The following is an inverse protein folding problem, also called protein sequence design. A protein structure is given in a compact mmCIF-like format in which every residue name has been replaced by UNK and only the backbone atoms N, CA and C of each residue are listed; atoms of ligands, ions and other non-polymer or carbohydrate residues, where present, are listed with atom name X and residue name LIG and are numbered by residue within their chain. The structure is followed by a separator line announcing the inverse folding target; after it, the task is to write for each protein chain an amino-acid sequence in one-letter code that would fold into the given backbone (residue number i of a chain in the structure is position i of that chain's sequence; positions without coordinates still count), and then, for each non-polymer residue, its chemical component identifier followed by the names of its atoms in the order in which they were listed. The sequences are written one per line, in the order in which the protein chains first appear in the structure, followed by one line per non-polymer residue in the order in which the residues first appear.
data_IF_852297577082
#
_entry.id   IF_852297577082
#
_cell.length_a   1.000
_cell.length_b   1.000
_cell.length_c   1.000
_cell.angle_alpha   90.00
_cell.angle_beta   90.00
_cell.angle_gamma   90.00
#
_symmetry.space_group_name_H-M   'P 1'
#
loop_
_entity.id
_entity.type
_entity.pdbx_description
1 polymer ?
#
# COMPACT_ATOMS: atom_id res chain seq x y z
N UNK A 1 -4.24 21.89 15.13
CA UNK A 1 -3.67 21.13 13.88
C UNK A 1 -3.36 20.12 14.27
N UNK A 2 -4.25 18.91 14.26
CA UNK A 2 -4.04 17.37 14.04
C UNK A 2 -2.18 17.12 14.13
N UNK A 3 -1.33 16.36 14.68
CA UNK A 3 -0.52 15.83 14.50
C UNK A 3 -0.54 14.80 13.05
N UNK A 4 0.61 15.03 11.98
CA UNK A 4 0.12 13.40 11.34
C UNK A 4 0.45 12.43 12.04
N UNK A 5 0.20 11.29 11.53
CA UNK A 5 0.69 10.17 12.22
C UNK A 5 1.84 9.57 11.18
N UNK A 6 2.13 9.48 10.42
CA UNK A 6 3.44 9.96 9.85
C UNK A 6 3.62 11.03 8.77
N UNK A 7 4.77 11.49 8.87
CA UNK A 7 5.41 12.60 7.74
C UNK A 7 7.07 12.07 7.12
N UNK A 8 6.86 12.76 6.08
CA UNK A 8 7.94 12.60 5.36
C UNK A 8 8.49 14.15 5.15
N UNK A 9 9.87 14.87 5.22
CA UNK A 9 10.37 16.00 5.11
C UNK A 9 11.51 16.03 4.54
N UNK A 10 12.01 16.55 3.30
CA UNK A 10 12.58 16.59 2.67
C UNK A 10 13.45 15.47 2.34
N UNK A 11 12.95 14.00 1.99
CA UNK A 11 13.26 12.63 1.83
C UNK A 11 14.01 12.73 0.38
N UNK A 12 15.06 12.03 0.10
CA UNK A 12 16.23 11.70 -0.56
C UNK A 12 16.64 10.72 -0.57
N UNK A 13 16.76 9.73 -1.88
CA UNK A 13 17.00 8.90 -2.03
C UNK A 13 18.14 8.97 -3.63
N UNK A 14 19.19 8.71 -2.94
CA UNK A 14 20.64 8.48 -4.03
C UNK A 14 21.30 6.58 -4.46
N UNK A 15 21.19 6.03 -5.21
CA UNK A 15 21.80 4.95 -5.58
C UNK A 15 22.94 5.31 -6.68
N UNK A 16 24.22 4.60 -5.88
CA UNK A 16 25.42 4.56 -6.97
C UNK A 16 25.54 5.99 -8.02
N UNK A 17 24.95 7.98 -7.86
CA UNK A 17 25.00 8.64 -8.03
C UNK A 17 23.72 9.02 -9.12
N UNK A 18 22.54 7.80 -8.94
CA UNK A 18 21.64 7.89 -9.61
C UNK A 18 20.43 8.78 -8.25
N UNK A 19 19.97 10.03 -8.85
CA UNK A 19 18.76 10.15 -7.39
C UNK A 19 17.40 9.51 -7.86
N UNK A 20 16.89 8.78 -7.38
CA UNK A 20 15.87 8.48 -7.33
C UNK A 20 14.90 8.62 -6.81
N UNK A 21 15.11 9.55 -5.70
CA UNK A 21 13.99 10.50 -4.76
C UNK A 21 14.58 11.64 -4.87
N UNK A 22 14.18 12.78 -4.65
CA UNK A 22 14.55 14.28 -4.59
C UNK A 22 13.48 14.80 -3.70
N UNK A 23 13.69 15.76 -2.28
CA UNK A 23 12.93 16.56 -2.07
C UNK A 23 11.84 15.83 -1.60
N UNK A 24 11.40 14.83 -1.48
CA UNK A 24 9.89 14.30 -0.98
C UNK A 24 9.73 14.55 0.56
N UNK A 25 8.18 14.95 0.33
CA UNK A 25 7.82 15.60 1.56
C UNK A 25 6.01 15.35 1.37
N UNK A 26 5.87 14.63 2.37
CA UNK A 26 4.33 13.64 2.11
C UNK A 26 3.87 13.88 3.68
N UNK A 27 2.93 13.71 3.84
CA UNK A 27 1.53 13.56 5.04
C UNK A 27 0.32 12.94 4.96
N UNK A 28 0.35 11.98 6.17
CA UNK A 28 -0.86 11.05 6.13
C UNK A 28 -1.37 11.08 7.79
N UNK A 29 -3.02 11.88 7.67
CA UNK A 29 -3.13 11.57 9.23
C UNK A 29 -3.91 10.59 9.47
N UNK A 30 -3.90 9.51 10.85
CA UNK A 30 -5.10 8.37 10.81
C UNK A 30 -6.56 8.39 10.27
N UNK A 31 -6.78 7.49 9.78
CA UNK A 31 -7.87 7.54 9.12
C UNK A 31 -8.26 8.20 8.03
N UNK A 32 -6.79 8.51 7.29
CA UNK A 32 -7.16 9.10 6.06
C UNK A 32 -6.55 8.28 5.11
N UNK A 33 -6.64 8.37 3.99
CA UNK A 33 -6.18 7.34 2.46
C UNK A 33 -5.21 8.77 1.48
N UNK A 34 -3.92 8.51 1.82
CA UNK A 34 -3.06 9.48 0.60
C UNK A 34 -2.84 7.91 -0.18
N UNK A 35 -3.18 8.82 -1.66
CA UNK A 35 -3.08 8.67 -2.64
C UNK A 35 -1.57 8.68 -3.27
N UNK A 36 -0.77 7.87 -3.30
CA UNK A 36 0.77 8.24 -4.10
C UNK A 36 0.78 7.51 -5.46
N UNK A 37 0.39 8.57 -6.36
CA UNK A 37 0.35 8.59 -7.73
C UNK A 37 1.63 8.38 -8.62
N UNK A 38 1.60 8.17 -9.70
CA UNK A 38 2.75 8.00 -10.93
C UNK A 38 3.19 6.80 -11.75
N UNK A 39 3.52 6.65 -12.67
CA UNK A 39 3.98 6.01 -13.65
C UNK A 39 5.16 5.23 -13.09
N UNK A 40 5.18 3.57 -13.98
CA UNK A 40 6.50 3.28 -13.65
C UNK A 40 7.92 4.07 -14.05
N UNK A 41 8.59 3.68 -12.65
CA UNK A 41 9.58 4.15 -12.77
C UNK A 41 10.16 6.00 -12.11
N UNK A 42 8.73 6.36 -11.75
CA UNK A 42 8.39 7.29 -11.32
C UNK A 42 8.90 7.30 -9.92
N UNK A 43 9.75 6.40 -8.90
CA UNK A 43 9.98 6.76 -7.80
C UNK A 43 9.30 5.98 -6.62
N UNK A 44 7.79 5.28 -7.16
CA UNK A 44 7.38 5.23 -5.93
C UNK A 44 7.42 3.59 -4.59
N UNK A 45 8.35 2.96 -5.66
CA UNK A 45 8.84 1.14 -5.23
C UNK A 45 9.70 2.10 -4.03
N UNK A 46 10.74 2.82 -4.21
CA UNK A 46 12.16 3.18 -3.43
C UNK A 46 11.39 4.22 -2.63
N UNK A 47 10.02 5.09 -2.45
CA UNK A 47 9.48 5.72 -1.37
C UNK A 47 9.04 5.26 -0.54
N UNK A 48 8.36 3.48 -0.97
CA UNK A 48 7.68 2.12 -0.20
C UNK A 48 9.16 2.23 0.61
N UNK A 49 9.89 1.59 -0.04
CA UNK A 49 11.05 0.58 0.51
C UNK A 49 11.68 1.94 1.62
N UNK A 50 11.53 3.41 1.65
CA UNK A 50 12.11 4.02 2.41
C UNK A 50 10.90 3.72 4.19
N UNK A 51 9.79 3.88 3.76
CA UNK A 51 8.51 4.05 4.91
C UNK A 51 8.20 2.68 5.47
N UNK A 52 9.00 1.94 4.78
CA UNK A 52 8.89 0.22 5.19
C UNK A 52 10.29 -0.06 5.84
N UNK A 53 11.38 0.90 6.31
CA UNK A 53 12.59 1.02 6.50
C UNK A 53 13.61 -0.62 6.04
N UNK A 54 13.13 -0.87 4.80
CA UNK A 54 14.19 -1.43 4.34
C UNK A 54 15.16 -0.41 3.47
N UNK A 55 14.84 0.54 2.93
CA UNK A 55 16.32 1.69 2.91
C UNK A 55 16.17 2.68 3.52
N UNK A 56 17.27 2.97 4.13
CA UNK A 56 17.19 4.59 4.74
C UNK A 56 17.49 5.65 3.10
N UNK A 57 17.11 6.70 3.90
CA UNK A 57 16.94 8.19 3.03
C UNK A 57 18.49 8.15 3.13
N UNK A 58 19.03 8.97 1.73
CA UNK A 58 20.29 10.06 1.82
C UNK A 58 20.24 11.32 1.97
N UNK A 59 18.96 12.03 2.83
CA UNK A 59 18.53 13.05 3.06
C UNK A 59 17.22 12.88 3.73
N UNK A 60 17.02 14.35 4.56
CA UNK A 60 15.40 14.31 4.92
C UNK A 60 15.41 13.27 6.56
N UNK A 61 13.41 13.35 6.56
CA UNK A 61 13.43 12.95 7.95
C UNK A 61 12.42 12.12 7.62
N UNK A 62 12.14 10.91 8.47
CA UNK A 62 10.76 10.66 8.50
C UNK A 62 9.98 10.52 10.14
N UNK A 63 9.30 11.39 10.53
CA UNK A 63 8.10 10.98 12.04
C UNK A 63 6.88 10.35 11.81
N UNK A 64 6.73 9.73 13.21
CA UNK A 64 5.61 8.78 13.55
C UNK A 64 5.05 9.72 14.55
N UNK A 65 4.19 9.92 14.53
CA UNK A 65 3.00 10.95 15.55
C UNK A 65 4.07 12.32 15.86
N UNK A 66 4.56 12.45 15.33
CA UNK A 66 5.55 13.83 15.53
C UNK A 66 7.18 13.38 16.04
N UNK A 67 7.29 12.42 16.39
CA UNK A 67 8.54 11.67 16.53
C UNK A 67 9.46 11.29 15.79
N UNK A 68 10.58 11.83 15.45
CA UNK A 68 11.30 11.28 14.14
C UNK A 68 11.72 10.02 14.35
N UNK A 69 11.78 9.08 13.86
CA UNK A 69 12.17 7.70 13.67
C UNK A 69 13.10 7.33 12.63
N UNK A 70 14.34 6.36 12.99
CA UNK A 70 15.50 5.83 11.85
C UNK A 70 15.53 4.49 11.87
N UNK A 71 14.24 3.89 10.55
CA UNK A 71 14.40 2.50 11.08
C UNK A 71 15.93 1.82 10.21
N UNK A 72 16.17 0.73 11.06
CA UNK A 72 17.72 0.18 10.63
C UNK A 72 16.77 -1.35 9.94
N UNK A 73 16.04 -1.00 10.14
CA UNK A 73 15.54 -2.42 9.45
C UNK A 73 13.53 -2.29 9.36
N UNK A 74 13.31 -3.78 8.65
CA UNK A 74 11.67 -3.13 8.41
C UNK A 74 11.35 -3.94 9.97
N UNK A 75 11.67 -4.42 10.57
CA UNK A 75 11.10 -4.65 11.54
C UNK A 75 10.78 -3.36 13.01
N UNK A 76 11.85 -2.56 12.25
CA UNK A 76 11.54 -1.38 13.55
C UNK A 76 10.61 -0.68 12.77
N UNK A 77 10.25 -0.24 11.07
CA UNK A 77 9.45 0.12 10.66
C UNK A 77 7.93 -0.45 11.37
N UNK A 78 7.54 -2.15 11.44
CA UNK A 78 6.80 -3.07 11.83
C UNK A 78 6.17 -2.35 13.11
N UNK A 79 7.32 -2.45 13.88
CA UNK A 79 7.39 -2.25 15.53
C UNK A 79 6.81 -1.15 15.81
N UNK A 80 7.00 0.02 14.87
CA UNK A 80 6.37 0.83 15.08
C UNK A 80 4.66 1.28 14.32
N UNK A 81 4.13 0.26 14.11
CA UNK A 81 2.86 0.49 13.55
C UNK A 81 2.68 0.17 11.61
N UNK A 82 3.60 0.41 10.99
CA UNK A 82 3.88 0.38 9.87
C UNK A 82 4.17 -1.15 9.39
N UNK A 83 2.96 -1.19 8.49
CA UNK A 83 2.23 -2.29 7.31
C UNK A 83 2.34 -2.34 6.09
N UNK A 84 2.82 -3.52 5.46
CA UNK A 84 3.28 -3.35 3.84
C UNK A 84 2.83 -4.11 3.49
N UNK A 85 1.69 -3.93 2.30
CA UNK A 85 1.34 -5.02 1.39
C UNK A 85 1.79 -5.42 -0.06
N UNK A 86 2.15 -5.88 -0.48
CA UNK A 86 3.22 -5.66 -1.56
C UNK A 86 2.16 -6.31 -2.78
N UNK A 87 2.54 -5.60 -4.10
CA UNK A 87 1.30 -6.23 -5.20
C UNK A 87 1.77 -7.68 -4.96
N UNK A 88 2.69 -8.46 -5.43
CA UNK A 88 3.48 -9.56 -5.17
C UNK A 88 3.89 -10.14 -4.13
N UNK A 89 3.49 -11.02 -3.43
CA UNK A 89 3.74 -11.40 -1.87
C UNK A 89 3.11 -11.63 -0.52
N UNK A 90 3.53 -12.00 0.09
CA UNK A 90 2.75 -11.91 1.38
C UNK A 90 1.97 -13.26 1.93
N UNK A 91 1.33 -14.06 0.95
CA UNK A 91 0.84 -15.04 0.85
C UNK A 91 1.28 -16.15 0.55
N UNK A 92 0.80 -17.18 1.36
CA UNK A 92 1.78 -19.09 0.66
C UNK A 92 0.56 -19.74 0.05
N UNK A 93 0.42 -20.31 -0.87
CA UNK A 93 -0.35 -20.63 -1.16
C UNK A 93 -0.45 -22.23 -0.96
N UNK A 94 -0.07 -22.49 -0.40
CA UNK A 94 -0.26 -24.28 -0.53
C UNK A 94 -0.61 -24.09 1.48
N UNK A 95 -0.69 -23.11 2.05
CA UNK A 95 -0.83 -22.90 3.50
C UNK A 95 -2.11 -22.79 3.75
N UNK A 96 -2.92 -23.10 4.43
CA UNK A 96 -4.31 -22.81 5.14
C UNK A 96 -4.04 -21.64 5.13
N UNK A 97 -5.76 -20.85 5.23
CA UNK A 97 -5.79 -19.10 5.79
C UNK A 97 -5.26 -18.79 7.21
N UNK A 98 -6.06 -19.61 7.96
CA UNK A 98 -5.43 -19.47 9.64
C UNK A 98 -3.77 -19.48 9.82
N UNK A 99 -3.57 -20.57 8.79
CA UNK A 99 -2.05 -20.49 9.29
C UNK A 99 -1.42 -19.33 8.78
N UNK A 100 -1.41 -19.47 7.12
CA UNK A 100 -0.89 -18.24 6.36
C UNK A 100 -1.33 -16.83 6.90
N UNK A 101 -2.21 -16.42 8.19
CA UNK A 101 -2.34 -15.08 8.85
C UNK A 101 -1.66 -14.97 10.10
N UNK A 102 -1.30 -16.34 10.76
CA UNK A 102 -0.23 -16.48 11.82
C UNK A 102 1.28 -16.47 11.53
N UNK A 103 1.61 -16.66 10.45
CA UNK A 103 3.21 -16.58 10.28
C UNK A 103 4.04 -15.72 10.71
N UNK A 104 5.10 -16.46 11.80
CA UNK A 104 5.90 -15.52 12.61
C UNK A 104 4.99 -15.02 13.47
N UNK A 105 4.04 -15.18 13.76
CA UNK A 105 3.10 -15.27 15.26
C UNK A 105 2.23 -15.77 15.55
N UNK A 106 2.74 -17.11 15.34
CA UNK A 106 1.84 -18.57 15.40
C UNK A 106 0.92 -19.40 16.99
N UNK A 107 -0.32 -18.81 16.87
CA UNK A 107 -1.03 -19.38 18.69
C UNK A 107 -0.59 -20.70 18.78
N UNK A 108 -0.58 -20.73 19.65
CA UNK A 108 0.14 -21.93 20.19
C UNK A 108 -0.88 -22.57 21.36
N UNK A 109 -0.99 -23.76 21.43
CA UNK A 109 -1.67 -24.33 22.53
C UNK A 109 -0.28 -25.90 22.75
N UNK A 110 -0.57 -25.82 24.77
CA UNK A 110 0.16 -26.79 25.20
C UNK A 110 1.10 -26.40 26.50
N UNK A 111 1.82 -27.02 27.11
CA UNK A 111 2.52 -26.32 28.22
C UNK A 111 4.36 -26.19 27.73
N UNK A 112 5.22 -25.73 27.90
CA UNK A 112 7.34 -25.72 28.58
C UNK A 112 7.15 -25.92 26.53
N UNK A 113 8.25 -26.87 26.76
CA UNK A 113 8.87 -27.65 25.36
C UNK A 113 7.59 -28.07 24.02
N UNK A 114 6.42 -28.65 24.87
CA UNK A 114 5.50 -29.59 23.80
C UNK A 114 4.45 -28.06 23.24
N UNK A 115 4.76 -27.08 23.01
CA UNK A 115 3.62 -26.38 22.39
C UNK A 115 3.71 -26.85 20.76
N UNK A 116 2.16 -27.02 20.82
CA UNK A 116 2.22 -27.11 19.10
C UNK A 116 1.27 -25.99 18.51
N UNK A 117 1.18 -25.55 17.11
CA UNK A 117 0.65 -24.65 16.94
C UNK A 117 -1.00 -24.51 17.30
N UNK A 118 -1.78 -24.12 17.57
CA UNK A 118 -3.05 -24.08 17.38
C UNK A 118 -3.88 -23.35 16.31
N UNK A 119 -4.09 -24.67 15.38
CA UNK A 119 -5.17 -24.77 13.72
C UNK A 119 -6.26 -24.04 14.23
N UNK A 120 -6.99 -24.68 14.86
CA UNK A 120 -8.53 -23.95 14.96
C UNK A 120 -8.14 -22.44 15.83
N UNK A 121 -7.84 -21.77 16.52
CA UNK A 121 -7.91 -20.67 17.28
C UNK A 121 -6.98 -19.65 15.98
N UNK A 122 -6.59 -20.10 15.12
CA UNK A 122 -5.59 -19.65 14.05
C UNK A 122 -6.55 -19.46 13.10
N UNK A 123 -7.51 -20.29 12.51
CA UNK A 123 -8.16 -20.46 11.21
C UNK A 123 -9.93 -19.72 12.18
N UNK A 124 -10.25 -19.66 13.17
CA UNK A 124 -11.25 -19.02 13.81
C UNK A 124 -11.33 -17.31 13.91
N UNK A 125 -10.08 -17.25 14.19
CA UNK A 125 -9.47 -15.62 14.02
C UNK A 125 -9.14 -14.68 12.80
N UNK A 126 -8.50 -15.80 11.48
CA UNK A 126 -8.39 -15.45 10.48
C UNK A 126 -9.89 -15.22 9.55
N UNK A 127 -10.38 -16.44 9.49
CA UNK A 127 -11.82 -16.04 9.10
C UNK A 127 -12.88 -14.84 9.93
N UNK A 128 -12.84 -15.11 10.95
CA UNK A 128 -13.24 -13.67 12.22
C UNK A 128 -13.24 -12.38 11.08
N UNK A 129 -11.60 -12.29 11.16
CA UNK A 129 -10.98 -10.91 10.93
C UNK A 129 -11.16 -10.45 9.57
N UNK A 130 -11.23 -11.61 8.39
CA UNK A 130 -11.39 -11.49 6.99
C UNK A 130 -13.05 -10.69 6.76
N UNK A 131 -13.94 -11.35 7.50
CA UNK A 131 -15.22 -11.34 7.47
C UNK A 131 -15.93 -9.58 8.09
N UNK A 132 -15.13 -9.53 9.27
CA UNK A 132 -14.76 -7.92 10.14
C UNK A 132 -14.53 -6.48 8.06
N UNK A 133 -13.87 -7.24 7.72
CA UNK A 133 -13.59 -6.40 6.30
C UNK A 133 -14.50 -6.99 5.37
N UNK A 134 -15.98 -7.78 5.57
CA UNK A 134 -16.59 -7.94 4.22
C UNK A 134 -16.72 -9.00 3.65
N UNK A 135 -15.05 -9.82 4.24
CA UNK A 135 -15.02 -11.28 3.01
C UNK A 135 -16.18 -12.12 3.63
N UNK A 136 -17.17 -12.05 3.33
CA UNK A 136 -18.35 -13.12 3.75
C UNK A 136 -17.94 -15.12 3.11
N UNK A 137 -16.99 -15.02 2.06
CA UNK A 137 -17.12 -16.81 1.23
C UNK A 137 -16.01 -17.52 1.81
N UNK A 138 -14.77 -16.64 2.36
CA UNK A 138 -14.15 -17.20 3.48
C UNK A 138 -14.63 -17.63 4.75
N UNK A 139 -14.83 -19.03 5.24
CA UNK A 139 -15.26 -19.74 6.33
C UNK A 139 -15.07 -20.64 6.71
N UNK A 140 -14.06 -20.94 6.10
CA UNK A 140 -13.12 -22.04 6.64
C UNK A 140 -11.48 -21.52 6.82
N UNK A 141 -11.17 -21.61 7.84
CA UNK A 141 -9.66 -21.63 7.89
C UNK A 141 -8.42 -22.28 7.70
N UNK A 142 -8.72 -23.56 7.34
CA UNK A 142 -8.29 -24.38 6.44
C UNK A 142 -8.39 -24.57 5.04
N UNK A 143 -9.09 -23.95 4.44
CA UNK A 143 -9.05 -23.51 3.30
C UNK A 143 -7.64 -22.96 2.86
N UNK A 144 -7.15 -23.86 1.62
CA UNK A 144 -6.07 -23.34 1.11
C UNK A 144 -5.53 -22.00 0.32
N UNK A 145 -4.71 -20.89 0.85
CA UNK A 145 -4.65 -19.38 0.35
C UNK A 145 -4.39 -19.62 -1.47
N UNK A 146 -4.15 -20.39 -1.91
CA UNK A 146 -4.19 -21.01 -3.74
C UNK A 146 -5.11 -20.83 -3.88
N UNK A 147 -6.41 -21.17 -3.18
CA UNK A 147 -7.93 -21.11 -3.74
C UNK A 147 -8.38 -20.06 -3.40
N UNK A 148 -8.10 -18.95 -2.97
CA UNK A 148 -8.35 -17.75 -2.50
C UNK A 148 -8.27 -16.98 -4.34
N UNK A 149 -9.39 -16.49 -4.54
CA UNK A 149 -9.48 -15.22 -5.38
C UNK A 149 -8.40 -14.08 -5.34
N UNK A 150 -8.04 -13.16 -6.24
CA UNK A 150 -6.92 -12.07 -5.97
C UNK A 150 -7.41 -11.26 -5.18
N UNK A 151 -8.70 -10.84 -4.82
CA UNK A 151 -9.18 -10.06 -4.26
C UNK A 151 -9.26 -11.02 -2.46
N UNK A 152 -9.89 -11.92 -2.44
CA UNK A 152 -9.55 -12.36 -1.28
C UNK A 152 -8.58 -12.37 -0.35
N UNK A 153 -7.20 -12.79 -1.30
CA UNK A 153 -5.78 -12.80 -0.83
C UNK A 153 -5.54 -11.53 -0.86
N UNK A 154 -5.98 -10.37 -1.38
CA UNK A 154 -5.16 -9.12 -0.55
C UNK A 154 -6.01 -8.74 0.47
N UNK A 155 -7.05 -9.10 1.13
CA UNK A 155 -8.21 -8.87 2.08
C UNK A 155 -7.35 -10.00 3.29
N UNK A 156 -6.92 -11.22 3.01
CA UNK A 156 -6.44 -11.47 3.76
C UNK A 156 -5.25 -11.22 4.75
N UNK A 157 -4.20 -10.52 3.25
CA UNK A 157 -3.01 -9.76 3.61
C UNK A 157 -3.15 -7.91 4.33
N UNK A 158 -4.40 -7.64 4.37
CA UNK A 158 -4.30 -6.33 4.65
C UNK A 158 -5.39 -6.76 6.21
N UNK A 159 -6.51 -7.53 6.02
CA UNK A 159 -7.03 -8.44 7.39
C UNK A 159 -5.81 -8.74 9.10
N UNK A 160 -5.02 -8.90 7.65
CA UNK A 160 -3.80 -9.65 9.05
C UNK A 160 -3.04 -8.22 9.33
N UNK A 161 -2.37 -7.02 8.68
CA UNK A 161 -1.88 -6.42 9.04
C UNK A 161 -2.81 -5.71 10.09
N UNK A 162 -3.58 -5.10 9.77
CA UNK A 162 -4.57 -4.82 11.01
C UNK A 162 -4.44 -5.28 12.22
N UNK A 163 -4.98 -6.09 12.06
CA UNK A 163 -5.18 -7.66 13.54
C UNK A 163 -3.62 -7.32 14.41
N UNK A 164 -2.60 -7.18 13.78
CA UNK A 164 -1.30 -7.15 14.44
C UNK A 164 -1.01 -5.89 14.74
N UNK A 165 -1.60 -4.83 14.51
CA UNK A 165 -1.81 -3.45 14.95
C UNK A 165 -1.58 -2.18 14.24
N UNK A 166 -1.63 -2.87 12.65
CA UNK A 166 -1.27 -1.72 11.44
C UNK A 166 -2.08 -0.48 11.87
N UNK A 167 -1.07 0.29 12.70
CA UNK A 167 -1.95 2.18 12.34
C UNK A 167 -1.42 2.54 10.99
N UNK A 168 -0.37 2.40 10.24
CA UNK A 168 -0.45 2.88 8.98
C UNK A 168 0.02 1.78 7.89
N UNK A 169 -0.82 1.90 6.84
CA UNK A 169 -0.61 0.39 5.78
C UNK A 169 -0.99 0.92 4.89
N UNK A 170 0.59 0.49 4.10
CA UNK A 170 1.44 0.46 2.71
C UNK A 170 0.69 -0.42 1.72
N UNK A 171 -0.14 0.30 1.02
CA UNK A 171 -0.63 -1.05 -0.09
C UNK A 171 0.32 -0.67 -1.98
N UNK A 172 0.87 -1.38 -2.02
CA UNK A 172 1.03 -1.45 -3.50
C UNK A 172 0.83 -2.22 -4.61
N UNK A 173 0.01 -1.48 -5.25
CA UNK A 173 -0.26 -1.83 -6.13
C UNK A 173 -1.50 -2.94 -5.76
N UNK A 174 -2.36 -2.58 -5.19
CA UNK A 174 -3.30 -3.63 -4.30
C UNK A 174 -4.18 -3.80 -5.49
N UNK A 175 -4.66 -3.41 -6.34
CA UNK A 175 -6.05 -3.88 -7.61
C UNK A 175 -5.26 -4.38 -9.04
N UNK A 176 -3.84 -3.98 -9.09
CA UNK A 176 -3.05 -4.32 -10.39
C UNK A 176 -3.58 -6.07 -11.06
N UNK A 177 -3.67 -6.23 -11.73
CA UNK A 177 -4.06 -7.28 -12.14
C UNK A 177 -5.49 -8.14 -11.89
N UNK A 178 -6.21 -7.61 -11.09
CA UNK A 178 -7.75 -8.05 -10.76
C UNK A 178 -8.77 -7.87 -11.64
N UNK A 179 -9.59 -8.29 -11.76
CA UNK A 179 -11.37 -7.98 -12.32
C UNK A 179 -11.95 -6.78 -11.71
N UNK A 180 -12.82 -6.04 -12.44
CA UNK A 180 -13.73 -4.91 -12.11
C UNK A 180 -14.32 -5.04 -10.64
N UNK A 181 -14.74 -6.78 -10.47
CA UNK A 181 -15.48 -6.85 -9.20
C UNK A 181 -14.03 -7.07 -7.89
N UNK A 182 -13.31 -7.56 -8.31
CA UNK A 182 -12.62 -7.68 -7.36
C UNK A 182 -11.74 -6.64 -6.82
N UNK A 183 -11.58 -5.72 -7.46
CA UNK A 183 -10.55 -4.48 -7.12
C UNK A 183 -11.80 -4.02 -6.74
N UNK A 184 -13.21 -3.53 -7.24
CA UNK A 184 -14.00 -2.96 -6.13
C UNK A 184 -14.38 -3.05 -4.86
N UNK A 185 -13.63 -4.67 -4.71
CA UNK A 185 -13.75 -5.43 -3.02
C UNK A 185 -12.38 -4.91 -2.15
N UNK A 186 -11.52 -4.98 -2.97
CA UNK A 186 -10.67 -4.09 -2.27
C UNK A 186 -10.26 -3.06 -1.90
N UNK A 187 -10.99 -2.08 -2.61
CA UNK A 187 -10.89 -1.07 -2.43
C UNK A 187 -12.30 -0.62 -1.39
N UNK A 188 -13.25 -1.39 -0.94
CA UNK A 188 -13.98 -1.32 -0.01
C UNK A 188 -13.42 -1.66 1.35
N UNK A 189 -12.32 -2.82 1.21
CA UNK A 189 -11.53 -2.98 2.22
C UNK A 189 -10.92 -2.12 2.89
N UNK A 190 -10.28 -1.29 1.94
CA UNK A 190 -9.15 0.47 2.13
C UNK A 190 -10.14 0.79 3.04
N UNK A 191 -11.42 0.92 2.03
CA UNK A 191 -12.20 2.28 3.22
C UNK A 191 -12.64 1.89 4.41
N UNK A 192 -13.00 -0.11 4.80
CA UNK A 192 -13.10 -0.12 5.80
C UNK A 192 -11.77 -0.06 7.03
N UNK A 193 -10.05 -0.61 6.48
CA UNK A 193 -9.30 -0.60 7.32
C UNK A 193 -9.29 1.16 7.80
N UNK A 194 -9.98 2.49 6.97
CA UNK A 194 -9.92 3.83 7.17
C UNK A 194 -11.01 4.11 8.18
N UNK A 195 -12.00 3.40 8.28
CA UNK A 195 -13.06 3.75 9.29
C UNK A 195 -12.54 3.32 10.65
N UNK A 196 -11.31 2.29 10.72
CA UNK A 196 -11.14 1.79 11.91
C UNK A 196 -9.77 2.75 12.33
N UNK A 197 -9.78 4.01 12.25
CA UNK A 197 -9.04 4.70 12.07
C UNK A 197 -7.39 4.42 11.41
N UNK A 198 -6.93 3.48 10.29
CA UNK A 198 -5.73 3.39 9.94
C UNK A 198 -5.38 4.19 9.17
N UNK A 199 -4.65 4.46 9.35
CA UNK A 199 -3.84 5.44 8.16
C UNK A 199 -3.61 4.88 6.79
N UNK A 200 -3.84 4.71 5.19
CA UNK A 200 -3.81 3.98 4.03
C UNK A 200 -2.89 4.96 3.16
N UNK A 201 -1.61 4.52 2.86
CA UNK A 201 -1.19 4.92 1.85
C UNK A 201 -1.03 3.97 0.49
N UNK A 202 -2.01 4.32 -0.52
CA UNK A 202 -2.13 3.77 -1.56
C UNK A 202 -1.38 4.02 -2.69
N UNK A 203 -0.81 3.60 -2.89
CA UNK A 203 0.28 3.63 -4.00
C UNK A 203 -0.18 2.65 -5.22
N UNK A 204 -0.51 3.74 -6.20
CA UNK A 204 -0.88 3.09 -7.63
C UNK A 204 -0.51 4.07 -8.84
N UNK A 205 -0.81 3.20 -9.92
CA UNK A 205 -0.61 4.30 -11.71
C UNK A 205 -2.57 4.22 -12.01
N UNK A 206 -3.51 3.93 -11.36
CA UNK A 206 -4.85 3.94 -11.50
C UNK A 206 -6.14 4.75 -10.78
N UNK A 207 -5.49 5.79 -11.48
CA UNK A 207 -6.41 7.27 -11.16
C UNK A 207 -7.56 7.04 -10.81
N UNK A 208 -8.43 6.50 -11.17
CA UNK A 208 -10.01 6.02 -11.25
C UNK A 208 -9.94 5.43 -10.01
N UNK A 209 -9.35 4.32 -9.99
CA UNK A 209 -9.45 3.36 -8.01
C UNK A 209 -9.26 4.55 -7.16
N UNK A 210 -8.24 5.39 -7.46
CA UNK A 210 -6.85 6.36 -5.91
C UNK A 210 -8.06 7.70 -5.57
N UNK A 211 -8.81 7.79 -6.69
CA UNK A 211 -10.05 8.92 -6.45
C UNK A 211 -11.13 8.32 -5.93
N UNK A 212 -11.46 7.05 -6.19
CA UNK A 212 -12.33 6.62 -5.17
C UNK A 212 -12.53 6.73 -4.09
N UNK A 213 -11.11 6.22 -3.47
CA UNK A 213 -11.03 6.18 -1.84
C UNK A 213 -10.08 7.12 -1.15
N UNK A 214 -9.50 8.14 -2.09
CA UNK A 214 -8.29 8.86 -1.51
C UNK A 214 -8.99 10.20 -0.99
N UNK A 215 -8.53 10.87 0.38
CA UNK A 215 -8.70 11.64 0.54
C UNK A 215 -7.68 13.39 0.47
N UNK A 216 -6.11 12.66 0.22
CA UNK A 216 -5.37 13.44 -0.31
C UNK A 216 -4.36 12.63 -1.56
N UNK A 217 -3.96 13.16 -2.25
CA UNK A 217 -3.19 12.97 -3.58
C UNK A 217 -1.76 13.03 -3.75
N UNK A 218 -0.62 12.53 -3.80
CA UNK A 218 0.80 13.09 -4.09
C UNK A 218 1.25 12.65 -5.35
N UNK A 219 1.35 13.15 -6.58
CA UNK A 219 1.76 12.80 -7.49
C UNK A 219 3.63 12.91 -8.03
N UNK A 220 3.92 11.30 -8.05
CA UNK A 220 5.53 11.34 -8.07
C UNK A 220 5.75 11.06 -9.92
N UNK A 221 7.02 11.96 -10.07
CA UNK A 221 7.73 12.00 -11.56
C UNK A 221 8.86 11.83 -11.67
N UNK A 222 9.76 11.13 -12.06
CA UNK A 222 11.15 10.98 -11.94
C UNK A 222 11.64 11.12 -10.73
N UNK A 223 10.59 10.59 -9.68
CA UNK A 223 11.87 10.96 -8.43
C UNK A 223 11.47 12.53 -7.64
N UNK A 224 10.53 13.35 -8.01
CA UNK A 224 10.17 14.14 -7.81
C UNK A 224 8.29 14.59 -7.34
N UNK A 225 8.49 15.23 -6.06
CA UNK A 225 6.41 15.05 -6.09
C UNK A 225 6.01 16.84 -6.95
N UNK A 226 5.41 16.11 -8.33
CA UNK A 226 5.36 16.93 -9.07
C UNK A 226 4.06 17.95 -9.10
N UNK A 227 2.94 17.12 -8.16
CA UNK A 227 1.55 17.78 -7.46
C UNK A 227 1.10 16.96 -6.16
N UNK A 228 0.68 17.80 -5.35
CA UNK A 228 0.01 17.10 -4.05
C UNK A 228 -1.42 18.05 -3.94
N UNK A 229 -2.30 17.64 -3.68
CA UNK A 229 -3.37 18.03 -3.45
C UNK A 229 -4.47 17.42 -2.58
N UNK A 230 -5.98 17.79 -2.84
CA UNK A 230 -6.83 16.70 -1.55
C UNK A 230 -7.97 16.83 -2.58
N UNK A 231 -8.78 15.97 -2.30
CA UNK A 231 -9.99 15.50 -3.18
C UNK A 231 -10.86 16.85 -3.57
N UNK A 232 -10.55 16.88 -5.20
CA UNK A 232 -11.82 17.84 -5.92
C UNK A 232 -11.16 18.87 -6.16
N UNK A 233 -9.30 19.07 -6.00
CA UNK A 233 -9.05 20.19 -6.27
C UNK A 233 -8.69 19.80 -8.15
N UNK A 234 -8.15 19.01 -8.49
CA UNK A 234 -8.09 18.23 -9.83
C UNK A 234 -9.11 17.40 -10.09
N UNK A 235 -9.26 17.44 -11.49
CA UNK A 235 -10.15 16.44 -12.19
C UNK A 235 -9.53 15.06 -12.67
N UNK A 236 -10.08 13.79 -13.04
CA UNK A 236 -9.43 12.22 -13.54
C UNK A 236 -8.04 13.16 -14.58
N UNK A 237 -8.90 13.86 -15.33
CA UNK A 237 -8.16 14.22 -17.01
C UNK A 237 -6.62 15.01 -16.38
N UNK A 238 -7.04 15.86 -15.71
CA UNK A 238 -5.77 16.69 -15.32
C UNK A 238 -4.57 15.81 -14.38
N UNK A 239 -4.84 14.73 -13.58
CA UNK A 239 -3.93 14.21 -12.63
C UNK A 239 -3.73 12.83 -13.97
N UNK A 240 -4.33 12.47 -15.13
CA UNK A 240 -4.07 11.64 -15.94
C UNK A 240 -2.91 12.16 -16.88
N UNK A 241 -3.34 13.60 -17.38
CA UNK A 241 -2.51 14.06 -18.12
C UNK A 241 -1.07 14.70 -17.40
N UNK A 242 -1.45 15.05 -15.98
CA UNK A 242 -0.02 15.33 -15.27
C UNK A 242 1.09 13.86 -15.15
N UNK A 243 0.30 12.77 -14.55
CA UNK A 243 1.05 11.40 -14.94
C UNK A 243 2.08 10.77 -15.97
N UNK A 244 1.10 11.32 -17.40
CA UNK A 244 1.58 11.11 -18.24
C UNK A 244 2.98 11.83 -18.63
N UNK A 245 3.21 13.33 -18.47
CA UNK A 245 4.23 13.77 -18.78
C UNK A 245 3.97 14.68 -19.38
N UNK A 246 2.56 15.30 -19.82
CA UNK A 246 1.87 16.41 -20.32
C UNK A 246 2.28 16.61 -21.95
N UNK A 247 3.93 16.97 -22.11
CA UNK A 247 4.73 17.31 -23.15
C UNK A 247 4.95 16.06 -23.99
N UNK A 248 5.30 15.03 -23.37
CA UNK A 248 5.87 13.72 -23.65
C UNK A 248 4.46 13.12 -24.53
N UNK A 249 3.15 13.24 -24.36
CA UNK A 249 2.24 12.61 -24.90
C UNK A 249 1.57 13.91 -26.30
N UNK A 250 1.95 15.18 -25.56
CA UNK A 250 1.43 15.90 -26.33
C UNK A 250 2.62 15.43 -28.37
N UNK A 251 3.52 15.32 -27.59
CA UNK A 251 4.85 15.33 -28.77
C UNK A 251 4.67 13.54 -29.22
N UNK A 252 4.26 12.90 -28.94
CA UNK A 252 3.98 10.90 -29.01
C UNK A 252 2.67 11.22 -30.19
N UNK A 253 1.46 12.19 -29.85
CA UNK A 253 0.21 12.56 -30.53
C UNK A 253 0.72 13.61 -31.75
N UNK A 254 1.82 14.00 -32.04
CA UNK A 254 1.99 14.97 -33.38
C UNK A 254 2.50 13.98 -34.08
N UNK A 255 3.36 13.29 -33.71
CA UNK A 255 4.44 12.52 -34.09
C UNK A 255 3.45 11.09 -35.22
N UNK A 256 2.57 10.76 -33.86
CA UNK A 256 1.33 10.32 -34.51
C UNK A 256 0.51 10.21 -36.04
N UNK A 257 -0.15 11.67 -35.44
CA UNK A 257 -0.58 12.26 -36.51
C UNK A 257 0.04 13.07 -37.79
N UNK A 258 1.52 13.10 -37.94
CA UNK A 258 2.10 13.55 -39.03
C UNK A 258 2.48 11.68 -39.09
N UNK A 259 2.68 10.74 -39.09
CA UNK A 259 2.79 9.37 -39.54
C UNK A 259 1.14 8.92 -40.16
N UNK A 260 0.02 9.17 -39.80
CA UNK A 260 -0.73 9.20 -40.66
C UNK A 260 -1.22 9.99 -41.66
N UNK A 261 -0.60 10.76 -41.88
CA UNK A 261 -0.80 11.83 -42.72
C UNK A 261 0.14 11.72 -43.92
N UNK A 262 1.20 11.00 -43.97
CA UNK A 262 1.85 10.45 -44.73
C UNK A 262 1.56 8.99 -45.28
N UNK A 263 0.71 8.69 -44.79
CA UNK A 263 -0.14 7.01 -45.30
C UNK A 263 -1.22 7.14 -46.18
#
# INVERSE_FOLDING_TARGET
MTTPLLRLTGVSKSFLGTNALQDISLEVDAGKVLCLLGDNGAGKSTLIKIMSGFHKPTTGTIEINGEPVDFESPRDASDQGIATVHQFGGTFPLMGVGRCFFVGAEPTKGWGPFKLFDKKVAGDIAVREMQSLGITRVTDGDRLVGSLSGGERQALAIARAVYFGANVLILDEPTAALGVKEAAHVLRIIMQARAKGVAVILVTHNVRHAMMVGDHFAVLIRGQKADDFRKGERTREEITDLMAGGEAMADLEAELAQLQADA
#
